data_IF_608996279068
#
_entry.id   IF_608996279068
#
_cell.length_a   1.000
_cell.length_b   1.000
_cell.length_c   1.000
_cell.angle_alpha   90.00
_cell.angle_beta   90.00
_cell.angle_gamma   90.00
#
_symmetry.space_group_name_H-M   'P 1'
#
loop_
_entity.id
_entity.type
_entity.pdbx_description
1 polymer ?
#
# COMPACT_ATOMS: atom_id res chain seq x y z
N UNK A 1 11.73 -16.27 5.80
CA UNK A 1 10.85 -15.13 7.13
C UNK A 1 10.14 -14.16 6.27
N UNK A 2 8.64 -14.10 6.42
CA UNK A 2 7.67 -13.55 5.70
C UNK A 2 7.07 -12.27 6.42
N UNK A 3 7.22 -11.50 5.55
CA UNK A 3 7.21 -9.90 5.53
C UNK A 3 5.31 -9.34 5.54
N UNK A 4 4.92 -8.20 6.51
CA UNK A 4 3.43 -8.04 5.94
C UNK A 4 3.50 -6.41 6.32
N UNK A 5 2.62 -5.75 5.34
CA UNK A 5 2.68 -4.19 5.15
C UNK A 5 1.79 -3.79 6.03
N UNK A 6 1.72 -2.75 7.20
CA UNK A 6 0.90 -2.52 8.40
C UNK A 6 0.96 -0.66 7.94
N UNK A 7 -0.90 -0.49 7.36
CA UNK A 7 -0.63 1.03 7.37
C UNK A 7 -0.41 2.14 9.08
N UNK A 8 0.35 2.80 9.16
CA UNK A 8 0.04 3.11 10.07
C UNK A 8 -0.36 4.85 9.83
N UNK A 9 -0.15 5.63 9.05
CA UNK A 9 -0.79 6.83 9.01
C UNK A 9 -1.36 7.11 7.42
N UNK A 10 -2.84 7.70 7.38
CA UNK A 10 -2.91 7.76 6.17
C UNK A 10 -3.20 9.04 5.49
N UNK A 11 -3.29 9.04 3.97
CA UNK A 11 -2.62 10.28 3.62
C UNK A 11 -3.00 12.17 4.05
N UNK A 12 -3.88 12.07 4.52
CA UNK A 12 -4.79 12.91 5.08
C UNK A 12 -4.68 13.28 6.41
N UNK A 13 -3.53 12.30 6.65
CA UNK A 13 -3.02 12.78 8.76
C UNK A 13 -4.38 11.86 9.47
N UNK A 14 -5.24 11.83 9.44
CA UNK A 14 -6.47 11.17 9.77
C UNK A 14 -6.29 9.65 10.31
N UNK A 15 -6.68 9.49 11.15
CA UNK A 15 -6.94 7.82 12.01
C UNK A 15 -8.02 7.63 10.80
N UNK A 16 -8.11 6.88 9.54
CA UNK A 16 -8.90 6.58 8.60
C UNK A 16 -9.35 5.32 9.16
N UNK A 17 -10.52 4.51 8.71
CA UNK A 17 -10.61 2.78 8.96
C UNK A 17 -9.34 2.05 8.60
N UNK A 18 -8.27 2.76 7.46
CA UNK A 18 -7.20 1.70 7.32
C UNK A 18 -6.24 1.81 8.51
N UNK A 19 -5.64 2.63 9.19
CA UNK A 19 -4.74 3.16 9.69
C UNK A 19 -4.85 1.84 10.91
N UNK A 20 -3.49 1.37 11.25
CA UNK A 20 -3.00 0.19 12.38
C UNK A 20 -3.62 -0.77 11.96
N UNK A 21 -4.54 -1.23 10.29
CA UNK A 21 -4.18 -2.28 9.80
C UNK A 21 -3.49 -2.89 8.91
N UNK A 22 -3.56 -3.79 8.34
CA UNK A 22 -2.42 -4.33 7.66
C UNK A 22 -3.11 -4.67 6.10
N UNK A 23 -2.00 -4.70 5.12
CA UNK A 23 -2.94 -4.40 3.45
C UNK A 23 -2.69 -6.27 3.19
N UNK A 24 -4.16 -6.33 3.01
CA UNK A 24 -4.72 -7.80 2.45
C UNK A 24 -4.77 -7.77 0.56
N UNK A 25 -4.72 -6.58 0.13
CA UNK A 25 -4.35 -6.45 -1.42
C UNK A 25 -4.92 -5.23 -1.73
N UNK A 26 -4.37 -5.39 -3.30
CA UNK A 26 -4.22 -4.04 -3.90
C UNK A 26 -4.24 -3.99 -4.89
N UNK A 27 -5.30 -3.43 -5.35
CA UNK A 27 -5.37 -3.36 -7.03
C UNK A 27 -5.08 -1.52 -7.57
N UNK A 28 -3.77 -1.66 -7.68
CA UNK A 28 -2.97 -0.63 -8.54
C UNK A 28 -3.36 0.50 -9.79
N UNK A 29 -4.53 -0.10 -9.85
CA UNK A 29 -5.53 0.42 -11.34
C UNK A 29 -7.10 0.96 -11.20
N UNK A 30 -7.22 0.73 -9.90
CA UNK A 30 -8.71 0.84 -9.61
C UNK A 30 -8.79 2.32 -9.90
N UNK A 31 -10.07 2.95 -9.88
CA UNK A 31 -10.35 3.95 -9.68
C UNK A 31 -9.79 5.29 -11.03
N UNK A 32 -9.27 4.42 -12.36
CA UNK A 32 -8.68 5.10 -13.10
C UNK A 32 -7.48 5.08 -12.65
N UNK A 33 -6.61 3.92 -12.46
CA UNK A 33 -4.81 3.99 -11.82
C UNK A 33 -4.90 5.09 -10.01
N UNK A 34 -6.23 5.36 -9.66
CA UNK A 34 -5.46 6.41 -7.97
C UNK A 34 -5.29 4.91 -7.21
N UNK A 35 -5.64 3.92 -7.65
CA UNK A 35 -5.79 2.47 -6.45
C UNK A 35 -6.69 2.58 -6.17
N UNK A 36 -7.05 1.26 -5.19
CA UNK A 36 -7.79 1.11 -4.17
C UNK A 36 -6.91 -0.17 -3.27
N UNK A 37 -7.27 -0.36 -1.78
CA UNK A 37 -6.77 -1.23 -1.07
C UNK A 37 -7.78 -1.96 0.17
N UNK A 38 -7.69 -3.27 0.13
CA UNK A 38 -7.99 -4.21 1.05
C UNK A 38 -7.23 -4.16 2.41
N UNK A 39 -7.84 -3.93 3.64
CA UNK A 39 -7.68 -4.33 4.58
C UNK A 39 -7.82 -4.94 5.41
N UNK A 40 -6.91 -5.74 6.77
CA UNK A 40 -7.60 -6.71 7.51
C UNK A 40 -6.81 -6.47 9.23
N UNK A 41 -7.62 -6.97 10.24
CA UNK A 41 -6.69 -6.14 11.29
C UNK A 41 -5.76 -7.15 12.02
N UNK A 42 -5.93 -8.50 11.11
CA UNK A 42 -5.02 -9.82 11.97
C UNK A 42 -3.58 -10.02 10.68
N UNK A 43 -2.65 -9.73 11.27
CA UNK A 43 -1.36 -9.99 10.49
C UNK A 43 -1.31 -11.55 9.56
N UNK A 44 -1.98 -12.52 9.95
CA UNK A 44 -2.52 -14.01 9.19
C UNK A 44 -3.24 -13.60 7.77
N UNK A 45 -4.21 -12.65 8.24
CA UNK A 45 -4.80 -12.79 6.78
C UNK A 45 -4.38 -11.43 6.25
N UNK A 46 -3.39 -11.15 6.17
CA UNK A 46 -2.71 -10.68 5.02
C UNK A 46 -2.03 -10.48 4.19
N UNK A 47 -1.78 -10.26 2.93
CA UNK A 47 -0.47 -10.10 2.24
C UNK A 47 0.72 -10.29 2.61
N UNK A 48 1.43 -11.20 2.40
CA UNK A 48 2.88 -11.82 3.08
C UNK A 48 3.77 -11.80 1.78
N UNK A 49 5.01 -11.01 1.90
CA UNK A 49 6.40 -11.01 1.12
C UNK A 49 7.27 -12.08 1.38
N UNK A 50 7.61 -12.81 0.50
CA UNK A 50 9.52 -13.54 1.24
C UNK A 50 10.37 -12.59 1.56
N UNK A 51 10.06 -11.62 1.36
CA UNK A 51 11.20 -11.18 1.70
C UNK A 51 10.95 -9.21 2.26
N UNK A 52 11.77 -8.59 2.96
CA UNK A 52 11.21 -7.00 2.64
C UNK A 52 11.50 -6.50 1.83
N UNK A 53 12.67 -6.90 0.93
CA UNK A 53 12.72 -6.19 -0.26
C UNK A 53 11.88 -6.12 -1.11
N UNK A 54 11.24 -7.23 -1.31
CA UNK A 54 10.03 -7.83 -1.70
C UNK A 54 8.79 -6.60 -1.73
N UNK A 55 8.51 -6.81 -0.36
CA UNK A 55 7.15 -5.81 0.43
C UNK A 55 7.80 -4.36 -0.33
N UNK A 56 8.74 -3.63 0.02
CA UNK A 56 9.28 -2.19 -0.15
C UNK A 56 9.39 -2.21 -1.93
N UNK A 57 9.43 -3.32 -2.50
CA UNK A 57 9.56 -3.24 -4.20
C UNK A 57 7.83 -2.85 -4.67
N UNK A 58 6.73 -3.85 -3.79
CA UNK A 58 5.59 -4.07 -3.97
C UNK A 58 5.12 -2.65 -3.62
N UNK A 59 5.16 -2.31 -2.64
CA UNK A 59 4.54 -0.82 -1.84
C UNK A 59 5.03 0.40 -2.64
N UNK A 60 5.82 0.39 -3.89
CA UNK A 60 6.52 0.98 -4.46
C UNK A 60 6.36 1.29 -6.02
N UNK A 61 5.02 -0.07 -6.42
CA UNK A 61 4.52 -0.21 -7.28
C UNK A 61 3.86 0.81 -8.41
N UNK A 62 4.22 1.20 -9.49
CA UNK A 62 3.58 2.74 -10.46
C UNK A 62 2.15 1.94 -10.68
N UNK A 63 1.46 2.49 -10.87
CA UNK A 63 0.32 2.35 -11.93
C UNK A 63 0.78 2.85 -13.44
N UNK A 64 0.20 1.68 -14.43
CA UNK A 64 0.58 1.47 -15.66
C UNK A 64 -0.87 2.67 -16.36
N UNK A 65 -1.39 2.64 -15.86
CA UNK A 65 -3.08 3.23 -16.53
C UNK A 65 -2.70 4.76 -16.55
N UNK A 66 -2.50 5.26 -15.25
CA UNK A 66 -2.06 6.83 -14.72
C UNK A 66 -0.39 6.99 -14.45
N UNK A 67 0.67 7.03 -15.37
CA UNK A 67 1.96 6.67 -14.51
C UNK A 67 2.39 7.47 -14.29
N UNK A 68 1.58 9.03 -14.48
CA UNK A 68 2.23 10.46 -13.52
C UNK A 68 0.84 10.89 -12.83
N UNK A 69 1.27 11.96 -12.06
CA UNK A 69 0.38 12.30 -10.99
C UNK A 69 0.38 13.47 -12.00
N UNK A 70 -1.13 14.26 -12.30
CA UNK A 70 -1.42 15.20 -13.03
C UNK A 70 -0.99 16.25 -12.61
N UNK A 71 -0.86 16.30 -11.20
CA UNK A 71 -0.79 17.90 -10.61
C UNK A 71 0.69 18.31 -10.53
N UNK A 72 1.78 17.19 -10.43
CA UNK A 72 2.76 17.44 -9.91
C UNK A 72 4.18 16.76 -10.45
N UNK A 73 3.00 15.74 -12.21
CA UNK A 73 4.45 14.98 -12.93
C UNK A 73 5.00 13.52 -12.20
N UNK A 74 4.55 13.49 -11.04
CA UNK A 74 5.26 12.67 -10.25
C UNK A 74 4.95 11.19 -10.58
N UNK A 75 5.84 10.16 -10.40
CA UNK A 75 5.56 8.75 -10.56
C UNK A 75 3.79 8.37 -9.74
N UNK A 76 2.92 7.95 -10.32
CA UNK A 76 2.15 7.55 -9.39
C UNK A 76 1.94 6.36 -9.18
N UNK A 77 2.00 6.59 -7.69
CA UNK A 77 2.41 5.00 -6.52
C UNK A 77 1.01 5.01 -5.89
N UNK A 78 0.19 4.50 -5.59
CA UNK A 78 -1.01 4.35 -5.00
C UNK A 78 -0.47 4.41 -3.34
N UNK A 79 -0.17 3.21 -3.21
CA UNK A 79 0.66 2.80 -1.78
C UNK A 79 1.26 4.12 -1.11
N UNK A 80 2.10 4.41 -1.84
CA UNK A 80 3.14 5.31 -1.31
C UNK A 80 2.29 6.59 -0.85
N UNK A 81 1.11 6.68 -0.84
CA UNK A 81 0.29 7.83 -0.27
C UNK A 81 0.20 7.57 1.53
N UNK A 82 0.41 6.57 1.82
CA UNK A 82 0.02 5.69 2.96
C UNK A 82 1.39 5.61 3.87
N UNK A 83 1.73 6.34 5.41
CA UNK A 83 2.83 5.61 5.46
C UNK A 83 3.14 4.19 6.14
N UNK A 84 3.73 3.48 5.99
CA UNK A 84 3.95 2.08 6.27
C UNK A 84 4.91 1.84 7.20
N UNK A 85 4.52 0.62 7.74
CA UNK A 85 5.71 -0.36 8.49
C UNK A 85 5.79 -1.96 7.74
N UNK A 86 7.07 -2.31 7.79
CA UNK A 86 6.98 -4.14 7.46
C UNK A 86 7.29 -4.69 8.53
N UNK A 87 6.08 -5.69 9.28
CA UNK A 87 5.88 -6.34 9.99
C UNK A 87 6.57 -7.80 9.15
N UNK A 88 7.56 -8.25 10.55
CA UNK A 88 7.87 -9.48 10.25
C UNK A 88 6.19 -10.59 10.85
N UNK A 89 6.13 -11.47 9.85
CA UNK A 89 5.16 -12.51 10.51
C UNK A 89 5.89 -13.62 11.00
#
# INVERSE_FOLDING_TARGET
MMYAIKIVECPDGSQNESCGKFLMDCDFEAREGRGEIGVCENIFDAMHFDSLLHAVSYWRTQSTTVPRRPTDGKPNRPLTAYSVKFEKV
#
